data_IF_563967232596
#
_entry.id   IF_563967232596
#
_cell.length_a   1.000
_cell.length_b   1.000
_cell.length_c   1.000
_cell.angle_alpha   90.00
_cell.angle_beta   90.00
_cell.angle_gamma   90.00
#
_symmetry.space_group_name_H-M   'P 1'
#
loop_
_entity.id
_entity.type
_entity.pdbx_description
1 polymer ?
#
# COMPACT_ATOMS: atom_id res chain seq x y z
N UNK A 1 -53.00 31.77 14.66
CA UNK A 1 -54.54 31.56 14.06
C UNK A 1 -54.29 31.58 12.79
N UNK A 2 -54.80 30.58 11.85
CA UNK A 2 -55.62 30.01 10.91
C UNK A 2 -55.31 31.43 9.46
N UNK A 3 -54.70 30.24 8.59
CA UNK A 3 -54.93 31.26 7.00
C UNK A 3 -54.94 29.48 5.85
N UNK A 4 -56.23 29.50 6.06
CA UNK A 4 -55.84 28.09 5.21
C UNK A 4 -55.74 28.76 3.49
N UNK A 5 -54.76 27.49 3.10
CA UNK A 5 -55.08 27.34 1.73
C UNK A 5 -55.29 26.32 0.91
N UNK A 6 -56.06 26.40 -0.21
CA UNK A 6 -56.72 25.10 -0.66
C UNK A 6 -55.76 24.20 -1.58
N UNK A 7 -55.82 23.00 -1.87
CA UNK A 7 -55.10 22.09 -2.86
C UNK A 7 -55.09 22.41 -3.93
N UNK A 8 -54.13 22.64 -4.73
CA UNK A 8 -53.88 21.99 -5.82
C UNK A 8 -52.75 21.73 -6.50
N UNK A 9 -52.99 19.96 -6.85
CA UNK A 9 -51.93 19.04 -6.64
C UNK A 9 -51.68 19.22 -8.29
N UNK A 10 -50.15 19.37 -8.43
CA UNK A 10 -49.50 19.83 -9.67
C UNK A 10 -49.17 18.10 -9.36
N UNK A 11 -49.44 17.54 -10.85
CA UNK A 11 -48.53 16.33 -11.01
C UNK A 11 -47.49 16.37 -11.66
N UNK A 12 -46.06 15.98 -10.58
CA UNK A 12 -44.91 15.84 -10.96
C UNK A 12 -44.45 14.89 -11.38
N UNK A 13 -44.29 14.13 -12.38
CA UNK A 13 -43.34 12.85 -13.22
C UNK A 13 -41.79 13.34 -12.52
N UNK A 14 -41.71 12.37 -11.59
CA UNK A 14 -40.44 12.22 -10.93
C UNK A 14 -39.55 11.24 -12.16
N UNK A 15 -38.64 11.46 -12.66
CA UNK A 15 -38.05 10.28 -13.48
C UNK A 15 -36.87 10.36 -12.33
N UNK A 16 -37.13 9.00 -12.09
CA UNK A 16 -35.42 8.85 -11.31
C UNK A 16 -34.85 8.08 -11.89
N UNK A 17 -33.62 9.13 -12.48
CA UNK A 17 -32.19 8.60 -12.51
C UNK A 17 -31.65 7.61 -12.38
N UNK A 18 -31.50 6.14 -12.43
CA UNK A 18 -30.55 5.28 -11.91
C UNK A 18 -29.69 5.65 -11.40
N UNK A 19 -29.46 5.91 -10.33
CA UNK A 19 -27.95 6.30 -9.49
C UNK A 19 -26.92 5.08 -9.36
N UNK A 20 -26.16 4.74 -10.59
CA UNK A 20 -25.53 4.14 -10.90
C UNK A 20 -24.66 3.89 -9.49
N UNK A 21 -24.89 3.24 -9.09
CA UNK A 21 -24.52 2.46 -7.65
C UNK A 21 -23.31 2.04 -7.99
N UNK A 22 -21.80 3.39 -7.84
CA UNK A 22 -20.22 2.78 -7.46
C UNK A 22 -20.11 1.32 -6.81
N UNK A 23 -19.90 0.51 -8.11
CA UNK A 23 -19.69 -0.89 -7.32
C UNK A 23 -18.37 -0.73 -6.55
N UNK A 24 -18.82 -1.22 -5.34
CA UNK A 24 -17.91 -1.47 -4.38
C UNK A 24 -16.85 -2.48 -4.77
N UNK A 25 -15.72 -1.99 -5.46
CA UNK A 25 -14.71 -2.61 -5.55
C UNK A 25 -13.84 -3.13 -4.27
N UNK A 26 -14.81 -4.00 -3.55
CA UNK A 26 -14.24 -5.11 -2.50
C UNK A 26 -12.71 -5.90 -3.10
N UNK A 27 -12.00 -5.44 -2.21
CA UNK A 27 -10.29 -5.73 -2.64
C UNK A 27 -10.44 -7.02 -2.95
N UNK A 28 -9.94 -7.47 -4.22
CA UNK A 28 -10.19 -8.83 -4.81
C UNK A 28 -9.18 -9.50 -3.32
N UNK A 29 -9.39 -10.17 -2.35
CA UNK A 29 -8.70 -11.09 -1.38
C UNK A 29 -7.41 -11.78 -2.88
N UNK A 30 -6.13 -11.93 -2.06
CA UNK A 30 -5.21 -12.39 -2.07
C UNK A 30 -4.97 -13.82 -1.78
N UNK A 31 -4.76 -14.53 -1.95
CA UNK A 31 -4.74 -15.98 -0.92
C UNK A 31 -2.90 -16.17 -1.26
N UNK A 32 -2.72 -17.18 0.29
CA UNK A 32 -1.52 -16.87 0.58
C UNK A 32 -1.61 -18.32 -0.64
N UNK A 33 -0.81 -18.61 -1.57
CA UNK A 33 -0.72 -19.64 -2.20
C UNK A 33 0.54 -20.30 -2.60
N UNK A 34 1.26 -19.54 -1.89
CA UNK A 34 3.45 -19.62 -1.97
C UNK A 34 3.84 -19.79 -0.51
N UNK A 35 4.68 -21.19 -0.78
CA UNK A 35 5.07 -20.99 0.49
C UNK A 35 6.95 -20.71 0.63
N UNK A 36 7.48 -20.39 -0.51
CA UNK A 36 8.74 -20.05 -0.58
C UNK A 36 9.15 -18.79 -1.81
N UNK A 37 10.29 -18.31 -1.77
CA UNK A 37 10.70 -16.69 -2.37
C UNK A 37 10.58 -17.58 -3.76
N UNK A 38 10.88 -18.70 -3.99
CA UNK A 38 11.24 -19.08 -5.37
C UNK A 38 10.03 -19.34 -6.14
N UNK A 39 9.22 -19.61 -5.52
CA UNK A 39 8.03 -19.94 -6.05
C UNK A 39 7.04 -18.79 -6.25
N UNK A 40 7.40 -17.85 -5.23
CA UNK A 40 6.62 -16.36 -5.65
C UNK A 40 7.50 -15.65 -7.15
N UNK A 41 8.92 -15.85 -7.38
CA UNK A 41 9.88 -15.42 -8.39
C UNK A 41 9.20 -16.53 -9.87
N UNK A 42 8.83 -18.08 -9.30
CA UNK A 42 8.92 -18.48 -10.45
C UNK A 42 6.78 -18.31 -10.88
N UNK A 43 5.85 -17.72 -10.05
CA UNK A 43 4.71 -17.22 -10.32
C UNK A 43 4.64 -16.07 -11.27
N UNK A 44 5.91 -14.92 -10.81
CA UNK A 44 5.58 -13.83 -11.50
C UNK A 44 6.40 -14.13 -12.58
N UNK A 45 7.12 -14.89 -13.32
CA UNK A 45 7.92 -15.28 -14.43
C UNK A 45 6.56 -15.79 -15.53
N UNK A 46 5.81 -16.55 -14.59
CA UNK A 46 4.75 -17.43 -15.19
C UNK A 46 3.31 -16.09 -15.84
N UNK A 47 3.19 -15.11 -14.59
CA UNK A 47 2.17 -14.30 -14.90
C UNK A 47 2.79 -13.13 -16.04
N UNK A 48 4.28 -13.01 -16.56
CA UNK A 48 4.90 -12.45 -17.49
C UNK A 48 5.35 -11.47 -16.99
N UNK A 49 5.81 -11.25 -15.87
CA UNK A 49 6.96 -10.02 -15.23
C UNK A 49 8.30 -10.80 -16.30
N UNK A 50 8.71 -9.62 -17.04
CA UNK A 50 9.86 -9.56 -17.79
C UNK A 50 11.25 -9.10 -17.08
N UNK A 51 10.78 -7.01 -16.99
CA UNK A 51 11.59 -7.10 -15.92
C UNK A 51 11.14 -6.04 -15.25
N UNK A 52 11.21 -5.18 -14.42
CA UNK A 52 10.82 -4.58 -13.98
C UNK A 52 11.86 -3.10 -13.18
N UNK A 53 11.05 -2.09 -12.93
CA UNK A 53 12.17 -0.95 -12.28
C UNK A 53 11.32 -0.77 -11.19
N UNK A 54 12.38 -0.88 -9.90
CA UNK A 54 12.02 -0.85 -8.88
C UNK A 54 12.08 0.43 -8.24
N UNK A 55 11.47 1.08 -7.24
CA UNK A 55 12.00 2.81 -6.74
C UNK A 55 11.54 2.22 -5.03
N UNK A 56 12.47 2.63 -4.38
CA UNK A 56 12.57 2.52 -2.86
C UNK A 56 12.32 3.14 -1.75
N UNK A 57 10.65 3.52 -1.21
CA UNK A 57 10.84 4.42 -0.18
C UNK A 57 10.42 4.00 1.24
N UNK A 58 11.31 4.94 2.26
CA UNK A 58 11.66 4.68 3.30
C UNK A 58 10.78 5.43 4.44
N UNK A 59 10.12 4.56 4.83
CA UNK A 59 9.27 5.73 6.31
C UNK A 59 10.16 6.06 7.58
N UNK A 60 10.86 6.97 7.41
CA UNK A 60 11.24 7.44 9.17
C UNK A 60 10.83 8.29 10.16
N UNK A 61 9.56 8.47 9.69
CA UNK A 61 8.61 8.84 10.89
C UNK A 61 8.92 8.40 12.27
N UNK A 62 8.61 9.95 13.36
CA UNK A 62 8.85 9.44 14.15
C UNK A 62 7.89 8.51 14.98
N UNK A 63 7.11 7.38 14.16
CA UNK A 63 6.29 6.57 15.30
C UNK A 63 6.81 4.76 15.06
N UNK A 64 8.21 4.88 13.53
CA UNK A 64 8.50 3.78 14.41
C UNK A 64 9.25 3.47 15.53
N UNK A 65 9.18 4.70 16.17
CA UNK A 65 9.90 4.30 17.57
C UNK A 65 9.23 3.28 18.62
N UNK A 66 7.64 3.13 18.36
CA UNK A 66 6.80 2.97 19.41
C UNK A 66 6.13 1.28 18.60
N UNK A 67 5.49 1.68 17.01
CA UNK A 67 5.15 0.87 16.71
C UNK A 67 5.60 -1.15 16.44
N UNK A 68 7.02 -1.06 16.89
CA UNK A 68 7.37 -2.11 17.36
C UNK A 68 7.25 -2.99 18.70
N UNK A 69 6.01 -2.15 19.17
CA UNK A 69 5.49 -2.75 20.86
C UNK A 69 5.51 -4.08 20.64
N UNK A 70 4.65 -4.93 19.99
CA UNK A 70 4.84 -6.17 19.48
C UNK A 70 4.69 -6.53 18.22
N UNK A 71 5.75 -6.68 17.59
CA UNK A 71 6.33 -6.84 17.23
C UNK A 71 7.71 -7.09 16.59
N UNK A 72 8.47 -6.44 17.26
CA UNK A 72 10.12 -5.97 17.56
C UNK A 72 10.62 -5.79 18.76
N UNK A 73 9.87 -6.71 19.85
CA UNK A 73 10.40 -6.11 21.05
C UNK A 73 10.48 -5.11 21.83
N UNK A 74 9.40 -4.32 21.44
CA UNK A 74 9.42 -2.95 21.99
C UNK A 74 10.86 -2.11 21.18
N UNK A 75 11.44 -2.50 20.38
CA UNK A 75 12.37 -1.36 20.22
C UNK A 75 11.61 -0.30 18.79
N UNK A 76 12.18 0.42 18.40
CA UNK A 76 11.78 0.92 17.05
C UNK A 76 12.38 0.07 15.56
N UNK A 77 11.06 0.31 14.89
CA UNK A 77 11.33 -0.48 14.00
C UNK A 77 12.80 -0.16 12.75
N UNK A 78 13.47 0.97 13.33
CA UNK A 78 14.50 0.78 12.71
C UNK A 78 15.81 0.73 13.52
N UNK A 79 15.53 0.34 14.57
CA UNK A 79 16.80 -0.10 15.63
C UNK A 79 17.36 -1.12 14.78
N UNK A 80 19.00 -0.57 14.73
CA UNK A 80 20.17 -0.98 14.26
C UNK A 80 20.56 -2.09 15.65
N UNK A 81 20.94 -3.27 15.40
CA UNK A 81 21.17 -4.59 15.98
C UNK A 81 22.23 -5.33 15.18
N UNK A 82 22.67 -6.52 15.94
CA UNK A 82 23.01 -7.59 15.44
C UNK A 82 21.87 -8.84 15.01
N UNK A 83 20.41 -8.46 14.95
CA UNK A 83 19.50 -8.56 14.36
C UNK A 83 19.08 -8.29 13.23
N UNK A 84 18.31 -7.98 11.92
CA UNK A 84 18.03 -7.54 10.93
C UNK A 84 16.63 -7.07 11.81
N UNK A 85 16.53 -5.59 11.33
CA UNK A 85 14.80 -4.92 12.32
C UNK A 85 14.03 -5.12 10.79
N UNK A 86 12.52 -5.23 10.75
CA UNK A 86 11.82 -5.52 10.19
C UNK A 86 11.74 -4.64 8.63
N UNK A 87 12.38 -3.50 8.83
CA UNK A 87 12.55 -2.56 7.23
C UNK A 87 13.67 -3.21 6.45
N UNK A 88 14.86 -3.44 6.96
CA UNK A 88 15.96 -4.52 7.15
C UNK A 88 15.75 -5.73 6.39
N UNK A 89 14.81 -6.74 7.06
CA UNK A 89 13.72 -8.01 6.65
C UNK A 89 13.24 -7.66 4.82
N UNK A 90 12.53 -6.86 4.94
CA UNK A 90 11.45 -6.45 3.67
C UNK A 90 12.21 -5.71 2.62
N UNK A 91 13.29 -5.08 2.61
CA UNK A 91 14.29 -4.93 1.50
C UNK A 91 15.19 -6.19 1.31
N UNK A 92 15.07 -6.74 2.11
CA UNK A 92 15.74 -8.31 1.59
C UNK A 92 15.06 -9.26 1.21
N UNK A 93 13.58 -9.41 1.87
CA UNK A 93 12.74 -10.18 0.70
C UNK A 93 12.28 -9.41 -0.62
N UNK A 94 12.03 -8.33 -0.49
CA UNK A 94 12.14 -7.58 -2.07
C UNK A 94 13.09 -7.48 -2.70
N UNK A 95 14.17 -7.25 -2.50
CA UNK A 95 15.18 -7.94 -3.10
C UNK A 95 16.04 -8.84 -3.69
N UNK A 96 15.24 -10.16 -3.16
CA UNK A 96 15.43 -11.77 -3.14
C UNK A 96 14.31 -12.06 -4.56
N UNK A 97 13.40 -11.63 -4.53
CA UNK A 97 12.36 -11.46 -5.04
C UNK A 97 11.91 -10.78 -6.28
N UNK A 98 13.15 -9.54 -6.62
CA UNK A 98 12.28 -8.91 -7.64
C UNK A 98 13.84 -8.80 -8.64
N UNK A 99 14.83 -9.10 -7.52
CA UNK A 99 16.31 -8.64 -8.22
C UNK A 99 16.12 -9.97 -9.72
N UNK A 100 16.08 -10.54 -10.45
CA UNK A 100 15.65 -11.23 -11.04
C UNK A 100 14.88 -11.01 -12.66
N UNK A 101 14.54 -9.70 -11.82
CA UNK A 101 13.26 -8.94 -13.07
C UNK A 101 14.15 -7.83 -12.96
N UNK A 102 15.42 -7.11 -12.31
CA UNK A 102 15.47 -5.99 -12.60
C UNK A 102 17.22 -5.84 -13.35
N UNK A 103 16.73 -5.08 -14.21
CA UNK A 103 17.44 -5.16 -15.22
C UNK A 103 18.78 -4.24 -15.39
N UNK A 104 18.68 -3.12 -14.57
CA UNK A 104 20.06 -2.33 -14.39
C UNK A 104 20.44 -2.47 -13.04
N UNK A 105 20.15 -3.18 -12.05
CA UNK A 105 20.45 -3.21 -10.18
C UNK A 105 20.98 -2.18 -9.83
N UNK A 106 19.81 -0.95 -10.48
CA UNK A 106 19.38 0.13 -10.17
C UNK A 106 18.26 0.39 -9.56
N UNK A 107 18.05 0.66 -8.02
CA UNK A 107 17.03 0.93 -7.28
C UNK A 107 17.15 2.17 -6.49
N UNK A 108 16.25 3.34 -7.31
CA UNK A 108 15.97 4.75 -6.41
C UNK A 108 15.59 4.34 -5.48
N UNK A 109 16.30 4.93 -4.09
CA UNK A 109 15.80 4.70 -2.71
C UNK A 109 15.50 6.35 -2.31
N UNK A 110 14.72 6.26 -1.70
CA UNK A 110 13.98 7.61 -1.25
C UNK A 110 13.50 7.93 0.27
N UNK A 111 13.86 8.52 1.32
CA UNK A 111 13.92 8.50 2.43
C UNK A 111 12.38 9.86 3.23
N UNK A 112 11.14 9.60 4.04
CA UNK A 112 11.04 10.47 4.17
C UNK A 112 10.51 10.70 5.11
N UNK A 113 9.69 11.75 6.15
CA UNK A 113 9.51 11.89 7.58
C UNK A 113 10.34 11.99 8.79
N UNK A 114 11.34 12.28 8.05
CA UNK A 114 12.39 12.90 10.03
C UNK A 114 12.56 14.25 10.12
N UNK A 115 11.82 14.85 9.62
CA UNK A 115 11.91 16.17 10.40
C UNK A 115 12.29 17.14 9.44
N UNK A 116 13.14 16.43 8.46
CA UNK A 116 13.39 17.60 7.07
C UNK A 116 12.83 17.54 6.01
N UNK A 117 12.01 18.65 5.58
CA UNK A 117 10.89 18.74 4.18
C UNK A 117 12.15 18.04 3.20
N UNK A 118 11.40 17.38 2.44
CA UNK A 118 11.73 16.83 1.00
C UNK A 118 12.15 15.42 0.67
N UNK A 119 11.43 14.58 0.05
CA UNK A 119 12.22 13.66 -0.16
C UNK A 119 13.91 13.45 -0.45
N UNK A 120 14.52 12.60 0.60
CA UNK A 120 16.24 12.40 0.19
C UNK A 120 16.15 11.11 -0.04
N UNK A 121 16.84 11.34 -1.43
CA UNK A 121 17.38 10.30 -2.09
C UNK A 121 19.43 9.53 -1.09
N UNK A 122 19.24 8.18 -1.11
CA UNK A 122 20.27 7.87 -0.93
C UNK A 122 21.01 6.89 -1.90
#
# INVERSE_FOLDING_TARGET
MWGERAHHRHGHHHDHVPSGGSKDRQPKFIADNYSSVDEVIAALREAGLESSNLILGIDFTKSNEWSGRHSFGRKSLHAISGTPNPYEQAISIIGRTLSPFDDDNLIPCFGFGDGKYSLHCF
#
